data_IF_308931322991
#
_entry.id   IF_308931322991
#
_cell.length_a   1.000
_cell.length_b   1.000
_cell.length_c   1.000
_cell.angle_alpha   90.00
_cell.angle_beta   90.00
_cell.angle_gamma   90.00
#
_symmetry.space_group_name_H-M   'P 1'
#
loop_
_entity.id
_entity.type
_entity.pdbx_description
1 polymer ?
#
# COMPACT_ATOMS: atom_id res chain seq x y z
N UNK A 1 44.64 -68.10 22.39
CA UNK A 1 44.06 -66.84 23.23
C UNK A 1 42.39 -66.89 22.74
N UNK A 2 41.85 -66.79 24.08
CA UNK A 2 40.21 -65.76 24.18
C UNK A 2 39.11 -66.43 23.01
N UNK A 3 38.43 -67.30 23.51
CA UNK A 3 36.87 -66.57 23.93
C UNK A 3 36.07 -66.86 23.22
N UNK A 4 34.95 -67.47 22.47
CA UNK A 4 34.23 -68.21 23.41
C UNK A 4 32.58 -67.32 23.17
N UNK A 5 31.70 -68.33 22.65
CA UNK A 5 30.14 -68.63 22.84
C UNK A 5 29.31 -67.75 22.95
N UNK A 6 27.64 -67.54 22.68
CA UNK A 6 26.69 -68.85 22.63
C UNK A 6 25.09 -68.29 22.43
N UNK A 7 24.59 -68.74 22.24
CA UNK A 7 23.24 -68.95 21.53
C UNK A 7 22.03 -67.73 21.43
N UNK A 8 21.00 -68.21 21.43
CA UNK A 8 19.77 -67.48 21.32
C UNK A 8 19.29 -66.99 21.93
N UNK A 9 18.22 -66.49 21.44
CA UNK A 9 16.57 -65.84 22.48
C UNK A 9 15.65 -65.40 21.36
N UNK A 10 14.53 -65.98 21.55
CA UNK A 10 13.18 -65.90 21.22
C UNK A 10 12.93 -64.95 21.74
N UNK A 11 11.52 -63.98 21.16
CA UNK A 11 10.54 -63.12 21.77
C UNK A 11 9.20 -63.31 20.77
N UNK A 12 8.56 -63.86 21.25
CA UNK A 12 6.98 -63.34 20.85
C UNK A 12 6.09 -62.26 21.78
N UNK A 13 5.43 -61.51 21.17
CA UNK A 13 4.20 -60.91 21.39
C UNK A 13 3.37 -60.52 20.84
N UNK A 14 2.08 -60.67 21.25
CA UNK A 14 0.78 -60.72 20.19
C UNK A 14 -0.17 -59.46 20.61
N UNK A 15 -0.82 -59.50 19.52
CA UNK A 15 -2.13 -58.65 19.58
C UNK A 15 -1.89 -56.96 19.44
N UNK A 16 -3.42 -56.03 19.11
CA UNK A 16 -4.60 -56.39 19.14
C UNK A 16 -5.24 -55.77 18.28
N UNK A 17 -6.64 -56.05 17.81
CA UNK A 17 -7.66 -55.55 17.19
C UNK A 17 -8.85 -54.62 17.90
N UNK A 18 -8.63 -52.92 16.97
CA UNK A 18 -9.46 -52.03 17.35
C UNK A 18 -9.81 -51.37 16.13
N UNK A 19 -11.34 -51.29 15.91
CA UNK A 19 -12.13 -50.83 15.62
C UNK A 19 -12.34 -49.17 15.75
N UNK A 20 -12.19 -48.23 15.59
CA UNK A 20 -12.86 -46.70 15.85
C UNK A 20 -13.61 -46.61 14.43
N UNK A 21 -14.61 -46.68 15.12
CA UNK A 21 -15.79 -45.64 13.89
C UNK A 21 -15.96 -44.44 14.61
N UNK A 22 -14.97 -43.17 13.01
CA UNK A 22 -15.11 -42.34 13.37
C UNK A 22 -16.24 -41.41 12.68
N UNK A 23 -17.03 -40.60 13.69
CA UNK A 23 -18.33 -39.69 13.24
C UNK A 23 -17.68 -38.98 12.03
N UNK A 24 -18.40 -38.36 10.89
CA UNK A 24 -18.10 -37.70 9.95
C UNK A 24 -19.10 -36.12 10.48
N UNK A 25 -18.32 -35.83 11.28
CA UNK A 25 -18.90 -33.98 11.95
C UNK A 25 -18.38 -33.33 10.73
N UNK A 26 -19.41 -33.71 9.85
CA UNK A 26 -19.68 -32.06 8.50
C UNK A 26 -20.09 -31.03 9.49
N UNK A 27 -18.95 -30.21 10.27
CA UNK A 27 -18.46 -28.64 10.11
C UNK A 27 -19.39 -28.09 9.03
N UNK A 28 -20.84 -27.63 9.30
CA UNK A 28 -21.58 -26.85 8.79
C UNK A 28 -19.95 -25.52 8.78
N UNK A 29 -19.45 -24.73 7.75
CA UNK A 29 -19.07 -23.12 7.91
C UNK A 29 -20.15 -22.75 8.09
N UNK A 30 -20.30 -21.76 8.88
CA UNK A 30 -21.34 -20.74 9.27
C UNK A 30 -21.00 -19.75 8.12
N UNK A 31 -22.04 -19.85 7.19
CA UNK A 31 -21.96 -18.80 6.06
C UNK A 31 -21.71 -17.16 6.90
N UNK A 32 -20.29 -17.17 7.41
CA UNK A 32 -20.12 -15.56 7.80
C UNK A 32 -19.50 -14.80 7.05
N UNK A 33 -20.61 -13.88 7.30
CA UNK A 33 -20.48 -12.44 6.66
C UNK A 33 -19.00 -12.32 6.95
N UNK A 34 -17.76 -12.21 6.22
CA UNK A 34 -16.63 -11.78 6.06
C UNK A 34 -16.86 -10.61 7.04
N UNK A 35 -16.34 -10.85 8.52
CA UNK A 35 -16.13 -9.57 9.75
C UNK A 35 -15.46 -8.82 8.61
N UNK A 36 -15.62 -7.45 7.91
CA UNK A 36 -14.39 -6.57 7.71
C UNK A 36 -13.45 -6.21 8.17
N UNK A 37 -12.41 -6.45 8.33
CA UNK A 37 -11.06 -6.38 9.09
C UNK A 37 -11.18 -4.49 8.19
N UNK A 38 -10.49 -3.82 9.92
CA UNK A 38 -10.33 -2.61 9.30
C UNK A 38 -8.62 -2.98 9.08
N UNK A 39 -7.94 -1.96 8.16
CA UNK A 39 -6.42 -1.87 7.71
C UNK A 39 -6.39 -0.07 7.68
N UNK A 40 -4.93 -0.23 8.26
CA UNK A 40 -4.42 0.72 8.41
C UNK A 40 -3.47 1.41 7.15
N UNK A 41 -3.94 1.93 6.28
CA UNK A 41 -3.34 2.77 5.22
C UNK A 41 -2.12 3.19 4.77
N UNK A 42 -2.21 4.46 5.53
CA UNK A 42 -1.15 5.02 6.13
C UNK A 42 0.10 4.58 6.68
N UNK A 43 0.34 3.57 5.94
CA UNK A 43 1.69 2.96 6.40
C UNK A 43 2.90 3.27 5.25
N UNK A 44 4.32 3.02 5.63
CA UNK A 44 5.11 2.57 4.60
C UNK A 44 5.04 1.80 4.15
N UNK A 45 6.14 1.57 3.07
CA UNK A 45 6.44 0.18 2.00
C UNK A 45 6.64 -1.31 2.83
N UNK A 46 7.42 -0.77 4.57
CA UNK A 46 7.47 -2.15 5.10
C UNK A 46 6.35 -2.01 5.77
N UNK A 47 5.13 -1.92 5.94
CA UNK A 47 3.85 -1.52 6.65
C UNK A 47 4.53 -1.29 8.48
N UNK A 48 5.20 -0.34 8.49
CA UNK A 48 5.43 0.23 9.34
C UNK A 48 4.41 1.78 9.74
N UNK A 49 3.77 1.67 11.00
CA UNK A 49 3.22 2.68 11.30
C UNK A 49 4.25 4.07 11.12
N UNK A 50 3.24 5.31 10.53
CA UNK A 50 4.50 6.41 10.68
C UNK A 50 4.06 7.44 11.82
N UNK A 51 4.69 8.73 11.77
CA UNK A 51 4.94 9.80 12.64
C UNK A 51 4.02 10.96 11.67
N UNK A 52 3.04 11.56 11.76
CA UNK A 52 2.44 12.35 11.43
C UNK A 52 0.90 12.62 10.90
N UNK A 53 -0.61 13.68 11.14
CA UNK A 53 -1.80 13.24 10.71
C UNK A 53 -1.91 13.00 9.21
N UNK A 54 -2.85 12.35 9.01
CA UNK A 54 -2.99 11.77 7.52
C UNK A 54 -4.24 11.88 7.10
N UNK A 55 -4.81 11.95 6.19
CA UNK A 55 -6.56 12.50 5.72
C UNK A 55 -6.91 12.79 4.37
N UNK A 56 -8.21 12.97 4.47
CA UNK A 56 -8.79 13.23 3.04
C UNK A 56 -8.60 11.69 2.22
N UNK A 57 -8.70 10.64 2.30
CA UNK A 57 -8.08 9.68 2.02
C UNK A 57 -9.31 9.36 0.22
N UNK A 58 -9.37 8.47 -1.04
CA UNK A 58 -9.73 8.62 -1.74
C UNK A 58 -9.27 7.11 -2.49
N UNK A 59 -9.99 6.42 -2.84
CA UNK A 59 -10.37 4.77 -3.37
C UNK A 59 -10.32 4.50 -4.57
N UNK A 60 -9.82 3.96 -5.07
CA UNK A 60 -10.16 3.50 -6.83
C UNK A 60 -11.04 2.27 -6.45
N UNK A 61 -11.78 2.11 -7.79
CA UNK A 61 -13.21 1.40 -7.38
C UNK A 61 -13.34 0.19 -7.19
N UNK A 62 -12.18 -0.71 -7.59
CA UNK A 62 -11.83 -2.18 -6.80
C UNK A 62 -11.00 -1.63 -5.17
N UNK A 63 -11.25 -0.59 -4.86
CA UNK A 63 -10.29 -0.15 -3.59
C UNK A 63 -9.22 -0.40 -3.32
N UNK A 64 -8.45 -1.22 -4.36
CA UNK A 64 -7.09 -1.77 -3.73
C UNK A 64 -5.86 -0.16 -3.87
N UNK A 65 -5.96 0.78 -4.43
CA UNK A 65 -5.26 1.65 -4.43
C UNK A 65 -6.16 3.06 -3.16
N UNK A 66 -5.87 3.20 -2.39
CA UNK A 66 -5.86 3.95 -1.10
C UNK A 66 -4.83 5.62 -1.95
N UNK A 67 -5.31 7.07 -2.04
CA UNK A 67 -4.82 7.55 -2.44
C UNK A 67 -5.31 9.11 -0.59
N UNK A 68 -4.03 9.39 -0.50
CA UNK A 68 -4.45 10.47 1.24
C UNK A 68 -3.00 11.33 1.15
N UNK A 69 -3.76 12.56 1.96
CA UNK A 69 -2.63 13.42 2.39
C UNK A 69 -2.23 12.75 3.77
N UNK A 70 -0.86 13.44 3.38
CA UNK A 70 0.02 12.97 4.86
C UNK A 70 1.18 14.50 5.51
N UNK A 71 1.28 14.57 6.82
CA UNK A 71 2.42 15.48 7.02
C UNK A 71 3.38 14.32 7.53
N UNK A 72 3.50 12.97 7.36
CA UNK A 72 4.25 12.26 7.65
C UNK A 72 5.36 12.15 6.78
N UNK A 73 6.82 12.40 7.21
CA UNK A 73 8.18 12.62 6.20
C UNK A 73 8.68 11.08 6.63
N UNK A 74 8.36 9.69 6.96
CA UNK A 74 9.14 8.64 7.28
C UNK A 74 8.17 7.77 6.24
N UNK A 75 7.07 8.02 5.21
CA UNK A 75 6.50 6.79 5.01
C UNK A 75 7.03 6.75 3.60
N UNK A 76 7.54 7.54 2.81
CA UNK A 76 8.98 7.00 1.59
C UNK A 76 10.06 7.51 2.12
N UNK A 77 10.93 7.11 1.56
CA UNK A 77 12.52 6.88 1.52
C UNK A 77 12.76 8.51 0.73
N UNK A 78 13.16 9.95 1.27
CA UNK A 78 13.33 11.01 0.61
C UNK A 78 12.57 11.81 0.85
N UNK A 79 11.52 11.51 1.92
CA UNK A 79 10.82 12.87 1.45
C UNK A 79 11.61 13.61 2.87
N UNK A 80 11.89 14.88 2.51
CA UNK A 80 12.50 15.99 2.89
C UNK A 80 12.14 17.54 3.20
N UNK A 81 11.37 17.76 2.59
CA UNK A 81 10.54 18.82 2.61
C UNK A 81 10.10 19.77 4.01
N UNK A 82 9.48 18.39 4.69
CA UNK A 82 8.49 18.64 5.81
C UNK A 82 7.53 19.34 5.46
N UNK A 83 7.07 18.88 4.32
CA UNK A 83 5.62 19.71 3.71
C UNK A 83 5.00 18.61 3.76
N UNK A 84 3.27 19.06 3.61
CA UNK A 84 2.13 17.68 3.20
C UNK A 84 2.31 17.27 1.75
N UNK A 85 2.50 16.29 1.94
CA UNK A 85 2.46 15.67 0.56
C UNK A 85 1.45 14.76 0.46
N UNK A 86 1.32 14.08 -1.39
CA UNK A 86 0.08 13.20 -1.32
C UNK A 86 0.85 11.28 -1.81
N UNK A 87 0.42 10.97 -1.16
CA UNK A 87 0.77 9.48 -1.30
C UNK A 87 -0.16 8.61 -1.75
N UNK A 88 -0.09 7.25 -2.53
CA UNK A 88 -0.78 6.51 -2.92
C UNK A 88 -0.30 5.15 -2.20
N UNK A 89 -1.09 4.16 -1.70
CA UNK A 89 -0.49 2.85 -0.90
C UNK A 89 -1.60 1.60 -2.02
N UNK A 90 -0.95 1.10 -2.17
CA UNK A 90 -1.15 -0.40 -2.75
C UNK A 90 -1.87 -1.28 -1.97
N UNK A 91 -2.86 -1.92 -1.59
CA UNK A 91 -3.03 -2.45 -0.25
C UNK A 91 -3.16 -3.94 -0.63
N UNK A 92 -2.70 -4.18 -2.13
CA UNK A 92 -2.10 -5.93 -2.65
C UNK A 92 -1.19 -5.89 -2.30
N UNK A 93 0.32 -5.18 -2.77
CA UNK A 93 1.28 -5.16 -2.58
C UNK A 93 1.90 -4.86 -1.77
N UNK A 94 1.09 -3.65 -0.79
CA UNK A 94 1.80 -3.31 0.62
C UNK A 94 2.87 -1.88 -0.01
N UNK A 95 2.76 -1.30 -0.78
CA UNK A 95 3.66 -0.51 -1.52
C UNK A 95 3.19 1.46 -1.70
N UNK A 96 3.61 1.87 -0.92
CA UNK A 96 3.43 3.38 -0.42
C UNK A 96 4.31 4.05 -1.23
N UNK A 97 3.76 4.93 -2.17
CA UNK A 97 4.57 5.77 -3.15
C UNK A 97 4.01 7.29 -2.67
N UNK A 98 5.02 8.44 -2.99
CA UNK A 98 4.66 9.77 -3.05
C UNK A 98 4.00 10.39 -4.68
N UNK A 99 2.94 10.44 -5.03
CA UNK A 99 2.45 11.01 -6.30
C UNK A 99 2.47 12.45 -6.22
N UNK A 100 2.70 13.51 -5.44
CA UNK A 100 3.14 15.10 -5.39
C UNK A 100 4.60 15.04 -5.64
N UNK A 101 5.04 14.72 -7.11
CA UNK A 101 6.03 15.10 -7.64
C UNK A 101 5.92 15.24 -8.91
N UNK A 102 6.98 15.67 -9.09
CA UNK A 102 7.55 16.18 -10.70
C UNK A 102 7.35 14.77 -11.84
N UNK A 103 7.81 15.18 -12.95
CA UNK A 103 7.83 13.90 -13.78
C UNK A 103 9.52 12.78 -13.81
N UNK A 104 10.12 13.77 -13.11
CA UNK A 104 11.41 12.49 -12.78
C UNK A 104 11.45 12.23 -11.51
N UNK A 105 10.38 12.61 -10.84
CA UNK A 105 10.53 12.25 -9.52
C UNK A 105 10.60 12.91 -8.19
N UNK A 106 11.34 14.21 -8.31
CA UNK A 106 11.92 15.06 -6.90
C UNK A 106 10.57 15.73 -6.50
N UNK A 107 10.45 15.63 -5.40
CA UNK A 107 9.05 16.31 -4.54
C UNK A 107 9.21 17.67 -4.46
N UNK A 108 7.75 18.02 -4.44
CA UNK A 108 7.68 19.09 -4.73
C UNK A 108 8.02 20.03 -3.50
N UNK A 109 8.64 21.46 -3.80
CA UNK A 109 9.08 22.14 -3.21
C UNK A 109 7.35 23.14 -1.87
N UNK A 110 6.18 23.02 -2.66
CA UNK A 110 4.98 23.37 -1.37
C UNK A 110 4.47 22.35 -1.33
N UNK A 111 3.10 22.66 -0.21
CA UNK A 111 1.97 21.38 0.29
C UNK A 111 1.76 20.91 -1.17
N UNK A 112 0.96 20.13 -0.83
CA UNK A 112 0.15 19.31 -2.22
C UNK A 112 -1.27 18.58 -0.79
N UNK A 113 -2.47 19.11 -1.26
CA UNK A 113 -3.64 18.21 -0.85
C UNK A 113 -4.55 17.68 -2.12
N UNK A 114 -5.97 17.19 -0.70
CA UNK A 114 -7.29 16.93 -1.50
C UNK A 114 -7.02 16.10 -2.68
N UNK A 115 -6.66 14.78 -2.36
CA UNK A 115 -6.02 13.92 -3.64
C UNK A 115 -7.38 13.17 -4.20
N UNK A 116 -7.60 13.17 -5.45
CA UNK A 116 -8.88 12.47 -6.00
C UNK A 116 -7.71 11.12 -6.90
N UNK A 117 -8.62 9.50 -7.07
CA UNK A 117 -8.03 8.59 -7.54
C UNK A 117 -8.94 8.18 -8.80
N UNK A 118 -8.30 8.06 -10.21
CA UNK A 118 -9.19 7.03 -11.16
C UNK A 118 -9.76 5.79 -10.26
N UNK A 119 -10.55 5.21 -11.36
CA UNK A 119 -11.40 4.32 -11.22
C UNK A 119 -10.22 2.78 -11.33
N UNK A 120 -9.59 3.07 -12.12
CA UNK A 120 -8.08 1.88 -12.64
C UNK A 120 -7.32 2.02 -11.32
N UNK A 121 -7.17 3.25 -10.40
CA UNK A 121 -5.91 3.71 -9.80
C UNK A 121 -4.58 4.38 -10.78
N UNK A 122 -5.11 4.33 -11.88
CA UNK A 122 -3.56 5.17 -12.64
C UNK A 122 -3.60 6.47 -12.23
N UNK A 123 -4.73 7.72 -12.77
CA UNK A 123 -4.48 8.98 -12.47
C UNK A 123 -4.48 9.38 -11.18
N UNK A 124 -3.99 10.33 -10.19
CA UNK A 124 -4.44 10.78 -9.13
C UNK A 124 -4.12 12.98 -9.25
N UNK A 125 -5.57 12.87 -9.16
CA UNK A 125 -5.81 14.63 -9.71
C UNK A 125 -5.29 15.25 -8.02
N UNK A 126 -4.59 16.38 -7.80
CA UNK A 126 -4.61 16.86 -6.19
C UNK A 126 -3.90 18.58 -6.85
N UNK A 127 -4.04 18.89 -5.36
CA UNK A 127 -3.74 20.61 -5.94
C UNK A 127 -2.48 20.89 -4.72
N UNK A 128 -1.76 21.55 -5.75
CA UNK A 128 -0.62 22.30 -4.86
C UNK A 128 0.24 23.14 -5.21
N UNK A 129 0.63 23.78 -4.05
CA UNK A 129 1.28 25.26 -3.94
C UNK A 129 2.98 25.33 -4.22
N UNK A 130 3.04 23.57 -4.89
CA UNK A 130 4.44 23.47 -5.37
C UNK A 130 4.76 24.55 -6.73
N UNK A 131 5.73 25.02 -6.78
CA UNK A 131 6.36 26.29 -8.16
C UNK A 131 6.97 24.99 -9.09
N UNK A 132 7.66 23.76 -8.85
CA UNK A 132 8.62 23.11 -8.80
C UNK A 132 8.10 21.56 -10.14
N UNK A 133 6.33 21.38 -10.03
CA UNK A 133 6.43 20.22 -10.17
C UNK A 133 5.89 20.08 -11.95
N UNK A 134 5.99 21.47 -12.58
CA UNK A 134 5.97 21.96 -13.74
C UNK A 134 6.91 22.14 -14.17
N UNK A 135 7.49 22.76 -15.24
CA UNK A 135 8.26 23.64 -15.86
C UNK A 135 7.37 24.77 -15.95
N UNK A 136 7.95 26.02 -15.69
CA UNK A 136 6.71 27.17 -16.23
C UNK A 136 5.89 27.87 -15.18
N UNK A 137 5.35 26.62 -14.13
CA UNK A 137 5.00 26.67 -12.49
C UNK A 137 5.10 28.31 -11.79
N UNK A 138 4.45 29.44 -12.54
CA UNK A 138 5.43 31.04 -11.61
C UNK A 138 4.37 32.08 -11.08
N UNK A 139 2.95 31.51 -11.17
CA UNK A 139 2.24 32.16 -10.73
C UNK A 139 1.78 32.48 -9.09
N UNK A 140 2.53 31.92 -8.59
CA UNK A 140 2.55 31.55 -7.11
C UNK A 140 1.35 31.48 -6.04
N UNK A 141 0.48 30.66 -6.45
CA UNK A 141 -0.88 30.10 -6.43
C UNK A 141 -0.71 29.03 -6.56
N UNK A 142 -1.96 28.39 -5.80
CA UNK A 142 -2.17 26.84 -5.81
C UNK A 142 -3.10 26.23 -7.44
N UNK A 143 -2.45 25.23 -7.94
CA UNK A 143 -2.54 24.99 -8.88
C UNK A 143 -3.30 23.46 -8.68
N UNK A 144 -3.85 23.17 -10.35
CA UNK A 144 -4.78 21.50 -9.88
C UNK A 144 -3.56 20.74 -10.95
N UNK A 145 -3.16 19.55 -10.23
CA UNK A 145 -1.97 18.45 -10.95
C UNK A 145 -2.54 17.57 -11.50
N UNK A 146 -2.53 16.61 -12.51
CA UNK A 146 -2.29 15.19 -12.32
C UNK A 146 -1.29 14.24 -12.52
N UNK A 147 -0.98 13.07 -11.65
CA UNK A 147 -0.17 12.49 -11.82
C UNK A 147 -0.51 11.23 -12.49
N UNK A 148 -0.28 10.65 -13.98
CA UNK A 148 -0.11 9.27 -14.11
C UNK A 148 1.29 8.69 -13.65
N UNK A 149 0.70 7.32 -12.57
CA UNK A 149 1.23 6.93 -12.10
C UNK A 149 2.17 5.57 -12.69
N UNK A 150 1.73 5.39 -13.74
CA UNK A 150 2.01 4.18 -15.23
C UNK A 150 3.42 4.81 -16.28
N UNK A 151 3.01 6.29 -16.20
CA UNK A 151 3.99 7.00 -17.24
C UNK A 151 5.07 7.92 -16.57
N UNK A 152 4.29 7.77 -15.18
CA UNK A 152 5.27 9.35 -14.22
C UNK A 152 5.40 10.21 -14.43
N UNK A 153 4.20 10.70 -15.65
CA UNK A 153 4.05 12.27 -16.00
C UNK A 153 2.92 13.04 -15.26
N UNK A 154 3.46 14.10 -14.44
CA UNK A 154 2.79 15.29 -14.14
C UNK A 154 2.83 16.24 -14.57
N UNK A 155 1.17 16.30 -14.81
CA UNK A 155 1.00 17.69 -15.82
C UNK A 155 0.02 19.00 -14.85
N UNK A 156 0.18 20.07 -14.86
CA UNK A 156 -1.12 20.97 -14.58
C UNK A 156 -1.95 20.78 -15.47
N UNK A 157 -3.28 21.11 -14.98
CA UNK A 157 -4.43 21.08 -15.67
C UNK A 157 -5.28 22.02 -15.48
N UNK A 158 -4.87 23.20 -14.26
CA UNK A 158 -5.50 24.44 -13.71
C UNK A 158 -5.33 25.55 -14.96
N UNK A 159 -5.03 24.80 -16.52
CA UNK A 159 -4.79 25.94 -17.07
C UNK A 159 -6.11 26.88 -18.13
N UNK A 160 -5.72 27.93 -18.91
CA UNK A 160 -6.40 28.81 -19.61
C UNK A 160 -6.65 27.48 -20.94
N UNK A 161 -7.71 27.86 -21.91
CA UNK A 161 -7.84 27.49 -23.44
C UNK A 161 -6.12 27.22 -23.97
N UNK A 162 -5.38 28.37 -23.54
CA UNK A 162 -4.10 28.72 -24.72
C UNK A 162 -3.30 27.38 -23.69
N UNK A 163 -3.31 27.13 -22.86
CA UNK A 163 -2.79 26.06 -22.34
C UNK A 163 -2.11 27.20 -21.10
N UNK A 164 -2.09 28.47 -21.11
CA UNK A 164 -1.44 29.70 -19.68
C UNK A 164 -2.20 29.37 -18.14
N UNK A 165 -0.87 29.48 -17.64
CA UNK A 165 -1.87 29.54 -16.08
C UNK A 165 -2.74 30.18 -15.36
N UNK A 166 -3.80 30.34 -14.64
CA UNK A 166 -4.37 31.03 -13.76
C UNK A 166 -3.59 32.26 -13.12
#
# INVERSE_FOLDING_TARGET
>A
MRTGERWMTDSRMAAAVGLLSGVLAVLATPTGASAGATERVSVNSAGNEVHGSSARPALSADGRFVAFESDATDLVSGDTNGLRDVFVHDRQTGVTERVSVDSAGNQGDGESRYPAISADGRFVAFISWATNLVTGDTNGVADVFIHDRQTRITERVSVDSAGNQG
#
